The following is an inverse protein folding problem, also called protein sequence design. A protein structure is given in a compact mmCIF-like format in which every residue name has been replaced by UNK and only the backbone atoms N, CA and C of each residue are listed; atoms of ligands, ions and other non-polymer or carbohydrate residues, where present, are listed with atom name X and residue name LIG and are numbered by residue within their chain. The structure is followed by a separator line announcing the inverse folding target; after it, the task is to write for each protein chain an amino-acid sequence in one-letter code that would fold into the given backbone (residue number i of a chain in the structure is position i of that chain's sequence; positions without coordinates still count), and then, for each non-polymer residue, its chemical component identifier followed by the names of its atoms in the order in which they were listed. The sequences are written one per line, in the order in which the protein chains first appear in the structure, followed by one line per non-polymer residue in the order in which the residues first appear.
data_IF_925187006638
#
_entry.id   IF_925187006638
#
_cell.length_a   1.000
_cell.length_b   1.000
_cell.length_c   1.000
_cell.angle_alpha   90.00
_cell.angle_beta   90.00
_cell.angle_gamma   90.00
#
_symmetry.space_group_name_H-M   'P 1'
#
loop_
_entity.id
_entity.type
_entity.pdbx_description
1 polymer ?
#
# COMPACT_ATOMS: atom_id res chain seq x y z
N UNK A 1 -2.51 16.07 13.07
CA UNK A 1 -1.77 15.23 11.96
C UNK A 1 -3.18 14.49 11.47
N UNK A 2 -3.09 13.63 10.11
CA UNK A 2 -4.20 13.24 9.38
C UNK A 2 -4.01 11.97 9.69
N UNK A 3 -5.55 11.12 10.14
CA UNK A 3 -5.87 9.45 10.54
C UNK A 3 -6.89 9.28 9.75
N UNK A 4 -6.61 8.01 9.69
CA UNK A 4 -8.21 7.22 9.29
C UNK A 4 -8.44 6.06 10.22
N UNK A 5 -9.37 5.99 10.88
CA UNK A 5 -10.06 4.76 11.43
C UNK A 5 -11.17 4.29 10.75
N UNK A 6 -10.92 2.68 10.89
CA UNK A 6 -11.93 2.08 9.72
C UNK A 6 -12.72 0.91 11.05
N UNK A 7 -13.99 0.61 10.76
CA UNK A 7 -14.91 0.49 11.91
C UNK A 7 -15.54 -0.94 11.20
N UNK A 8 -16.04 -1.41 11.38
CA UNK A 8 -16.72 -2.67 10.72
C UNK A 8 -18.22 -1.67 11.43
N UNK A 9 -19.64 -1.91 10.69
CA UNK A 9 -20.84 -1.72 10.70
C UNK A 9 -21.63 -3.22 11.06
N UNK A 10 -22.21 -2.69 12.33
CA UNK A 10 -23.27 -3.76 12.54
C UNK A 10 -24.78 -3.76 11.73
N UNK A 11 -25.29 -4.10 10.63
CA UNK A 11 -26.46 -3.34 9.67
C UNK A 11 -27.24 -4.18 9.59
N UNK A 12 -28.53 -4.53 9.64
CA UNK A 12 -29.90 -5.01 9.65
C UNK A 12 -30.03 -4.86 8.03
N UNK A 13 -30.95 -5.88 7.72
CA UNK A 13 -31.51 -5.45 6.07
C UNK A 13 -31.94 -4.59 5.61
N UNK A 14 -32.44 -3.14 6.45
CA UNK A 14 -32.96 -1.97 5.92
C UNK A 14 -31.72 -1.32 5.22
N UNK A 15 -31.01 -0.97 6.79
CA UNK A 15 -29.52 -0.56 6.43
C UNK A 15 -28.50 -0.88 5.22
N UNK A 16 -28.88 -2.52 5.04
CA UNK A 16 -28.04 -2.25 4.04
C UNK A 16 -28.96 -2.56 2.56
N UNK A 17 -29.95 -2.06 2.63
CA UNK A 17 -30.44 -2.24 1.26
C UNK A 17 -30.39 -0.39 0.97
N UNK A 18 -30.42 0.44 2.40
CA UNK A 18 -30.30 1.53 1.85
C UNK A 18 -28.79 1.67 1.63
N UNK A 19 -27.50 1.82 2.18
CA UNK A 19 -26.15 1.74 1.78
C UNK A 19 -25.62 1.09 0.72
N UNK A 20 -26.59 0.20 -0.37
CA UNK A 20 -26.35 -0.48 -1.55
C UNK A 20 -26.68 0.87 -2.57
N UNK A 21 -28.20 1.17 -1.89
CA UNK A 21 -28.63 2.69 -2.43
C UNK A 21 -27.56 3.39 -2.72
N UNK A 22 -26.80 4.16 -1.51
CA UNK A 22 -26.16 5.00 -2.15
C UNK A 22 -24.94 4.88 -2.73
N UNK A 23 -24.12 3.60 -2.50
CA UNK A 23 -23.39 2.78 -3.34
C UNK A 23 -24.01 2.89 -5.16
N UNK A 24 -24.78 2.63 -5.04
CA UNK A 24 -25.18 2.76 -6.18
C UNK A 24 -25.54 4.29 -7.30
N UNK A 25 -25.97 5.34 -6.22
CA UNK A 25 -25.79 6.75 -6.50
C UNK A 25 -24.63 7.07 -6.77
N UNK A 26 -23.58 7.10 -5.90
CA UNK A 26 -22.23 7.43 -6.24
C UNK A 26 -21.38 6.26 -7.82
N UNK A 27 -22.13 5.31 -8.01
CA UNK A 27 -21.93 4.80 -9.04
C UNK A 27 -22.34 5.34 -9.99
N UNK A 28 -23.38 5.46 -10.24
CA UNK A 28 -24.14 6.12 -11.21
C UNK A 28 -23.60 7.55 -11.55
N UNK A 29 -23.55 8.79 -10.27
CA UNK A 29 -22.71 9.80 -10.99
C UNK A 29 -21.32 10.24 -11.62
N UNK A 30 -20.55 9.28 -10.67
CA UNK A 30 -19.49 8.66 -11.59
C UNK A 30 -19.67 8.26 -13.15
N UNK A 31 -20.60 7.24 -13.34
CA UNK A 31 -20.93 7.01 -14.74
C UNK A 31 -21.36 8.19 -15.94
N UNK A 32 -22.11 8.96 -15.26
CA UNK A 32 -22.75 9.99 -15.68
C UNK A 32 -21.87 11.64 -16.17
N UNK A 33 -21.03 11.31 -14.81
CA UNK A 33 -19.81 12.49 -15.14
C UNK A 33 -18.86 12.09 -16.28
N UNK A 34 -18.44 10.66 -16.37
CA UNK A 34 -17.35 10.02 -17.08
C UNK A 34 -18.16 10.29 -18.86
N UNK A 35 -19.35 9.95 -18.80
CA UNK A 35 -20.00 9.99 -19.85
C UNK A 35 -20.05 11.07 -20.69
N UNK A 36 -20.85 11.80 -19.76
CA UNK A 36 -20.94 14.03 -20.23
C UNK A 36 -19.22 14.44 -20.73
N UNK A 37 -18.23 13.98 -19.71
CA UNK A 37 -17.00 14.43 -20.45
C UNK A 37 -16.61 13.46 -21.61
N UNK A 38 -16.74 12.30 -21.94
CA UNK A 38 -16.40 11.65 -23.14
C UNK A 38 -17.36 12.33 -24.26
N UNK A 39 -18.49 12.28 -23.66
CA UNK A 39 -20.05 13.41 -24.96
C UNK A 39 -18.96 14.79 -25.51
N UNK A 40 -19.15 15.65 -24.13
CA UNK A 40 -18.13 17.04 -24.99
C UNK A 40 -16.72 16.98 -25.42
N UNK A 41 -15.94 15.70 -25.09
CA UNK A 41 -14.66 15.75 -25.86
C UNK A 41 -15.03 15.54 -27.06
N UNK A 42 -16.31 14.51 -27.38
CA UNK A 42 -15.98 14.40 -28.92
C UNK A 42 -16.58 15.39 -30.08
N UNK A 43 -17.77 16.04 -29.35
CA UNK A 43 -18.38 17.53 -29.87
C UNK A 43 -17.52 18.65 -30.36
N UNK A 44 -16.56 18.74 -29.19
CA UNK A 44 -15.69 19.69 -29.35
C UNK A 44 -14.40 19.32 -29.64
N UNK A 45 -14.31 18.57 -31.05
CA UNK A 45 -13.08 18.14 -31.73
C UNK A 45 -11.85 18.05 -30.42
N UNK A 46 -12.19 17.57 -29.48
CA UNK A 46 -10.95 17.30 -28.18
C UNK A 46 -10.19 18.74 -27.76
N UNK A 47 -10.79 20.02 -28.08
CA UNK A 47 -10.53 21.00 -27.78
C UNK A 47 -11.18 21.59 -26.33
N UNK A 48 -11.84 20.30 -25.73
CA UNK A 48 -13.04 21.08 -24.94
C UNK A 48 -11.79 21.15 -23.40
N UNK A 49 -12.04 22.33 -22.93
CA UNK A 49 -11.40 22.61 -21.58
C UNK A 49 -12.06 22.06 -20.71
N UNK A 50 -11.47 21.01 -19.74
CA UNK A 50 -11.97 20.54 -18.43
C UNK A 50 -12.56 20.63 -17.78
N UNK A 51 -13.90 20.42 -17.61
CA UNK A 51 -14.84 20.22 -16.69
C UNK A 51 -14.84 19.91 -15.36
N UNK A 52 -14.75 21.32 -14.34
CA UNK A 52 -15.19 21.03 -13.30
C UNK A 52 -15.45 20.64 -12.50
N UNK A 53 -15.77 19.41 -11.24
CA UNK A 53 -16.30 18.30 -10.56
C UNK A 53 -17.68 19.31 -10.05
N UNK A 54 -17.74 20.51 -9.63
CA UNK A 54 -18.07 21.54 -9.62
C UNK A 54 -19.12 21.77 -10.46
N UNK A 55 -18.79 22.24 -11.25
CA UNK A 55 -19.89 22.34 -12.31
C UNK A 55 -20.79 21.15 -13.43
N UNK A 56 -20.08 20.14 -12.71
CA UNK A 56 -20.61 19.08 -12.98
C UNK A 56 -21.90 18.44 -12.28
N UNK A 57 -21.25 18.71 -10.78
CA UNK A 57 -22.24 18.72 -9.83
C UNK A 57 -23.39 19.90 -10.21
N UNK A 58 -23.58 20.90 -10.38
CA UNK A 58 -24.83 21.81 -10.75
C UNK A 58 -25.41 21.39 -11.63
N UNK A 59 -24.91 20.91 -13.08
CA UNK A 59 -25.58 19.87 -13.75
C UNK A 59 -26.13 19.55 -13.62
N UNK A 60 -25.95 18.11 -12.56
CA UNK A 60 -26.55 16.64 -11.93
C UNK A 60 -27.77 17.20 -10.98
N UNK A 61 -27.25 18.57 -10.58
CA UNK A 61 -28.57 19.08 -9.34
C UNK A 61 -29.44 19.43 -9.84
N UNK A 62 -29.16 20.34 -11.37
CA UNK A 62 -30.69 20.30 -12.31
C UNK A 62 -31.32 19.59 -12.97
N UNK A 63 -30.84 18.43 -13.01
CA UNK A 63 -31.34 17.53 -13.91
C UNK A 63 -31.90 16.39 -12.52
N UNK A 64 -31.70 16.70 -11.21
CA UNK A 64 -32.75 16.00 -10.30
C UNK A 64 -34.03 16.13 -10.32
N UNK A 65 -34.63 17.30 -10.26
CA UNK A 65 -36.19 17.06 -10.61
C UNK A 65 -36.95 16.64 -11.63
N UNK A 66 -36.13 16.56 -12.56
CA UNK A 66 -36.91 16.18 -14.12
C UNK A 66 -36.45 14.70 -14.38
N UNK A 67 -35.71 14.30 -14.21
CA UNK A 67 -34.59 12.84 -14.68
C UNK A 67 -34.10 11.95 -13.81
N UNK A 68 -33.69 12.44 -12.37
CA UNK A 68 -33.20 11.64 -11.50
C UNK A 68 -33.94 12.01 -9.93
N UNK A 69 -35.37 12.22 -10.07
CA UNK A 69 -35.45 12.39 -8.38
C UNK A 69 -35.45 11.30 -7.32
N UNK A 70 -35.29 10.18 -8.11
CA UNK A 70 -34.77 8.78 -7.17
C UNK A 70 -33.48 9.45 -6.36
N UNK A 71 -32.98 10.45 -7.01
CA UNK A 71 -31.37 10.59 -6.05
C UNK A 71 -31.80 11.63 -4.46
N UNK A 72 -32.79 12.30 -4.08
CA UNK A 72 -33.67 12.80 -3.51
C UNK A 72 -33.41 12.19 -2.40
N UNK A 73 -33.50 10.66 -2.22
CA UNK A 73 -33.73 9.95 -1.16
C UNK A 73 -32.24 9.36 -0.18
N UNK A 74 -31.14 9.69 -0.95
CA UNK A 74 -29.67 9.93 -0.74
C UNK A 74 -29.08 11.33 -0.31
N UNK A 75 -27.85 11.08 0.47
CA UNK A 75 -27.28 12.57 0.83
C UNK A 75 -26.56 13.51 -0.61
N UNK A 76 -27.18 14.27 -0.45
CA UNK A 76 -25.97 15.33 -1.62
C UNK A 76 -24.76 15.16 -1.95
N UNK A 77 -24.13 14.95 -0.62
CA UNK A 77 -22.80 14.50 -0.51
C UNK A 77 -22.57 13.51 -1.46
N UNK A 78 -23.29 12.48 -1.67
CA UNK A 78 -22.91 10.96 -2.38
C UNK A 78 -22.65 11.42 -4.04
N UNK A 79 -23.04 12.05 -5.04
CA UNK A 79 -22.77 12.14 -6.30
C UNK A 79 -21.97 13.50 -6.17
N UNK A 80 -22.03 14.39 -5.20
CA UNK A 80 -20.82 15.35 -5.14
C UNK A 80 -19.43 14.96 -5.08
N UNK A 81 -19.04 13.69 -4.09
CA UNK A 81 -17.92 13.59 -3.55
C UNK A 81 -17.45 11.96 -4.89
N UNK A 82 -18.44 11.30 -5.89
CA UNK A 82 -17.90 10.81 -6.81
C UNK A 82 -17.57 11.71 -7.70
N UNK A 83 -18.05 13.29 -8.27
CA UNK A 83 -17.66 13.60 -9.07
C UNK A 83 -16.11 14.13 -8.44
N UNK A 84 -16.19 14.55 -7.68
CA UNK A 84 -14.58 15.05 -6.71
C UNK A 84 -13.84 13.97 -7.00
N UNK A 85 -14.13 12.52 -6.74
CA UNK A 85 -13.41 11.31 -7.09
C UNK A 85 -12.57 11.02 -8.65
N UNK A 86 -13.95 11.28 -9.64
CA UNK A 86 -13.59 11.66 -10.96
C UNK A 86 -12.43 12.48 -11.47
N UNK A 87 -13.06 13.63 -11.14
CA UNK A 87 -11.91 15.01 -10.91
C UNK A 87 -10.30 14.63 -10.41
N UNK A 88 -10.04 13.98 -9.57
CA UNK A 88 -9.15 13.23 -9.17
C UNK A 88 -8.64 12.29 -10.19
N UNK A 89 -9.17 11.34 -10.28
CA UNK A 89 -8.83 10.08 -11.17
C UNK A 89 -8.46 10.99 -12.55
N UNK A 90 -9.07 11.85 -13.01
CA UNK A 90 -8.28 12.49 -14.33
C UNK A 90 -7.72 13.47 -14.54
N UNK A 91 -7.13 14.21 -12.98
CA UNK A 91 -6.01 14.68 -12.81
C UNK A 91 -5.04 13.60 -12.42
N UNK A 92 -4.62 12.69 -11.81
CA UNK A 92 -3.92 11.81 -11.59
C UNK A 92 -3.29 10.97 -13.24
N UNK A 93 -4.58 10.70 -14.50
CA UNK A 93 -4.30 10.59 -15.27
C UNK A 93 -3.27 11.66 -16.18
N UNK A 94 -3.86 12.74 -16.37
CA UNK A 94 -3.12 13.68 -16.91
C UNK A 94 -1.55 14.21 -16.40
N UNK A 95 -1.05 13.92 -15.19
CA UNK A 95 -0.52 14.20 -14.55
C UNK A 95 0.93 13.35 -15.35
N UNK A 96 0.35 11.83 -14.60
CA UNK A 96 1.12 10.78 -15.38
C UNK A 96 1.11 10.70 -16.94
N UNK A 97 0.22 11.25 -17.78
CA UNK A 97 0.94 11.34 -19.42
C UNK A 97 1.99 12.20 -19.10
N UNK A 98 1.75 13.23 -18.82
CA UNK A 98 2.93 14.58 -18.81
C UNK A 98 4.20 13.87 -18.66
N UNK A 99 4.22 13.67 -17.17
CA UNK A 99 5.29 12.71 -16.72
C UNK A 99 6.03 11.53 -17.59
N UNK A 100 5.04 11.18 -18.07
CA UNK A 100 5.69 9.76 -19.34
C UNK A 100 6.20 10.70 -20.48
N UNK A 101 5.74 11.28 -20.95
CA UNK A 101 6.26 12.44 -21.96
C UNK A 101 7.46 13.15 -21.83
N UNK A 102 8.04 13.48 -20.59
CA UNK A 102 8.98 13.84 -20.07
C UNK A 102 10.03 12.92 -19.69
N UNK A 103 9.65 11.49 -19.29
CA UNK A 103 10.67 10.78 -18.55
C UNK A 103 10.91 9.20 -19.34
N UNK A 104 9.88 9.18 -20.01
CA UNK A 104 9.63 7.57 -20.86
C UNK A 104 9.49 6.57 -19.98
N UNK A 105 8.77 6.93 -18.57
CA UNK A 105 8.32 5.76 -17.93
C UNK A 105 7.03 5.28 -17.83
N UNK A 106 6.91 4.03 -17.00
CA UNK A 106 5.89 3.57 -17.38
C UNK A 106 4.69 4.18 -16.69
N UNK A 107 3.27 3.55 -17.46
CA UNK A 107 2.24 4.18 -16.76
C UNK A 107 1.87 3.69 -15.82
N UNK A 108 1.13 4.96 -14.25
CA UNK A 108 0.88 4.58 -13.52
C UNK A 108 -0.06 4.63 -12.89
N UNK A 109 -1.39 5.78 -13.57
CA UNK A 109 -2.31 6.09 -13.69
C UNK A 109 -2.61 5.62 -15.27
N UNK A 110 -4.26 4.90 -15.25
CA UNK A 110 -4.68 4.62 -16.30
C UNK A 110 -6.21 5.44 -16.56
N UNK A 111 -6.39 5.66 -18.17
CA UNK A 111 -7.77 6.28 -18.21
C UNK A 111 -9.23 5.88 -17.00
N UNK A 112 -9.59 6.92 -16.57
CA UNK A 112 -11.00 6.71 -15.53
C UNK A 112 -12.00 6.30 -16.52
N UNK A 113 -12.30 4.35 -15.91
CA UNK A 113 -13.21 3.34 -16.91
C UNK A 113 -15.10 3.25 -15.78
N UNK A 114 -15.78 2.99 -16.50
CA UNK A 114 -17.17 3.51 -16.09
C UNK A 114 -16.84 2.28 -15.38
N UNK A 115 -18.06 2.31 -14.02
CA UNK A 115 -18.50 1.41 -12.74
C UNK A 115 -19.18 0.63 -13.17
N UNK A 116 -19.04 -0.85 -13.10
CA UNK A 116 -19.89 -2.15 -13.39
C UNK A 116 -20.80 -2.28 -11.62
N UNK A 117 -21.90 -2.84 -11.74
CA UNK A 117 -22.33 -3.31 -10.22
C UNK A 117 -21.10 -4.76 -10.36
N UNK A 118 -21.34 -4.81 -9.07
CA UNK A 118 -20.32 -6.62 -8.79
C UNK A 118 -18.91 -6.48 -9.26
N UNK A 119 -18.51 -6.10 -10.64
CA UNK A 119 -17.37 -5.60 -10.93
C UNK A 119 -16.44 -4.95 -9.81
N UNK A 120 -17.15 -3.27 -9.51
CA UNK A 120 -16.41 -2.57 -8.60
C UNK A 120 -16.48 -2.71 -7.19
N UNK A 121 -16.17 -1.80 -6.50
CA UNK A 121 -15.72 -2.19 -4.69
C UNK A 121 -17.57 -1.20 -4.76
N UNK A 122 -18.29 -1.39 -3.99
CA UNK A 122 -19.42 -0.37 -3.68
C UNK A 122 -18.72 -0.19 -2.02
N UNK A 123 -18.99 1.55 -2.66
CA UNK A 123 -18.45 2.43 -1.34
C UNK A 123 -19.01 3.70 -2.03
N UNK A 124 -19.00 4.88 -1.00
CA UNK A 124 -19.74 6.12 -0.68
C UNK A 124 -18.55 7.19 -0.01
N UNK A 125 -18.70 7.81 -0.46
CA UNK A 125 -17.95 9.58 0.77
C UNK A 125 -18.92 10.04 1.35
N UNK A 126 -18.60 10.46 2.11
CA UNK A 126 -19.55 11.96 2.75
C UNK A 126 -18.81 12.81 3.63
N UNK A 127 -19.42 13.65 3.20
CA UNK A 127 -18.94 14.91 3.97
C UNK A 127 -19.71 16.00 4.97
N UNK A 128 -19.49 16.69 5.83
CA UNK A 128 -20.50 17.65 6.18
C UNK A 128 -20.80 17.18 7.78
N UNK A 129 -21.61 16.73 8.92
CA UNK A 129 -22.18 16.47 9.95
C UNK A 129 -22.01 15.10 10.63
N UNK A 130 -20.95 14.59 10.70
CA UNK A 130 -20.39 13.11 11.29
C UNK A 130 -20.05 13.00 12.50
N UNK A 131 -20.76 12.44 13.54
CA UNK A 131 -20.61 12.60 15.08
C UNK A 131 -20.25 10.83 15.32
N UNK A 132 -19.73 10.88 15.94
CA UNK A 132 -19.09 9.49 16.98
C UNK A 132 -19.84 9.50 17.75
N UNK A 133 -20.73 8.27 18.83
CA UNK A 133 -20.54 7.50 19.95
C UNK A 133 -20.32 6.87 20.06
N UNK A 134 -18.90 7.01 21.46
CA UNK A 134 -18.17 5.96 21.52
C UNK A 134 -18.31 5.04 22.26
N UNK A 135 -19.30 5.23 23.55
CA UNK A 135 -19.91 4.54 24.48
C UNK A 135 -20.50 3.71 23.77
N UNK A 136 -21.73 4.30 23.46
CA UNK A 136 -23.45 3.97 22.90
C UNK A 136 -22.77 2.87 21.20
N UNK A 137 -21.58 2.37 20.72
CA UNK A 137 -20.54 2.16 19.47
C UNK A 137 -21.89 2.54 18.11
N UNK A 138 -21.65 3.63 18.28
CA UNK A 138 -22.89 4.24 17.20
C UNK A 138 -21.85 5.44 16.79
N UNK A 139 -22.11 5.47 14.96
CA UNK A 139 -21.96 6.75 14.34
C UNK A 139 -23.23 6.77 13.12
N UNK A 140 -23.21 8.80 13.70
CA UNK A 140 -24.11 9.01 12.72
C UNK A 140 -23.46 9.66 11.36
N UNK A 141 -24.35 9.32 10.26
CA UNK A 141 -23.92 9.87 8.85
C UNK A 141 -25.10 10.68 8.23
N UNK A 142 -24.45 11.69 7.36
CA UNK A 142 -26.16 12.81 6.82
C UNK A 142 -26.76 11.85 5.98
N UNK A 143 -27.90 11.85 6.77
CA UNK A 143 -28.87 11.27 5.73
C UNK A 143 -29.15 9.25 6.36
N UNK A 144 -28.42 8.90 6.79
CA UNK A 144 -28.38 7.90 7.76
C UNK A 144 -28.52 7.35 8.67
N UNK A 145 -28.85 8.34 9.44
CA UNK A 145 -29.29 8.07 10.85
C UNK A 145 -27.83 7.28 11.17
N UNK A 146 -28.19 7.00 12.88
CA UNK A 146 -27.47 6.77 13.92
C UNK A 146 -27.17 5.01 13.35
N UNK A 147 -25.79 4.49 12.60
CA UNK A 147 -25.53 3.32 12.70
C UNK A 147 -24.44 2.44 13.75
N UNK A 148 -24.67 1.31 13.87
CA UNK A 148 -24.20 0.71 14.79
C UNK A 148 -22.80 -0.03 14.91
N UNK A 149 -21.63 0.69 15.08
CA UNK A 149 -20.39 0.02 15.02
C UNK A 149 -20.26 -1.37 15.69
N UNK A 150 -19.76 -2.27 15.43
CA UNK A 150 -19.02 -3.63 15.49
C UNK A 150 -18.21 -3.65 17.04
N UNK A 151 -17.29 -2.81 17.11
CA UNK A 151 -16.10 -2.12 18.26
C UNK A 151 -16.24 -0.93 18.36
N UNK A 152 -16.22 -0.65 19.41
CA UNK A 152 -16.05 0.81 20.78
C UNK A 152 -14.82 1.53 19.01
N UNK A 153 -15.59 2.63 19.38
CA UNK A 153 -14.72 3.56 18.35
C UNK A 153 -13.47 4.08 18.97
N UNK A 154 -12.08 3.96 18.95
CA UNK A 154 -10.99 4.92 19.82
C UNK A 154 -10.53 5.95 19.44
N UNK A 155 -11.20 7.09 19.08
CA UNK A 155 -10.83 8.24 18.18
C UNK A 155 -10.12 9.20 19.54
N UNK A 156 -9.08 9.82 19.44
CA UNK A 156 -8.63 10.93 19.88
C UNK A 156 -9.66 12.13 20.32
N UNK A 157 -9.13 12.24 21.39
CA UNK A 157 -10.14 13.81 21.84
C UNK A 157 -10.67 14.67 21.45
N UNK A 158 -8.85 15.32 20.63
CA UNK A 158 -8.95 16.29 19.91
C UNK A 158 -9.47 15.45 18.03
N UNK A 159 -9.92 14.70 17.92
CA UNK A 159 -10.19 14.28 16.65
C UNK A 159 -11.23 14.69 16.26
N UNK A 160 -11.02 15.85 15.04
CA UNK A 160 -12.22 16.60 14.24
C UNK A 160 -12.08 15.44 13.02
N UNK A 161 -13.75 14.85 13.09
CA UNK A 161 -13.62 14.08 11.94
C UNK A 161 -14.30 15.42 10.25
N UNK A 162 -13.54 14.96 9.15
CA UNK A 162 -13.62 15.49 8.37
C UNK A 162 -14.54 14.90 6.82
N UNK A 163 -14.36 13.56 6.90
CA UNK A 163 -15.06 12.45 6.09
C UNK A 163 -15.30 11.09 6.78
N UNK A 164 -16.34 10.66 6.11
CA UNK A 164 -16.69 8.99 6.30
C UNK A 164 -17.17 8.16 4.54
N UNK A 165 -15.83 7.59 4.62
CA UNK A 165 -16.24 6.82 3.44
C UNK A 165 -16.54 5.32 3.89
N UNK A 166 -18.10 4.94 3.69
CA UNK A 166 -18.89 3.57 3.62
C UNK A 166 -18.31 3.20 2.78
N UNK A 167 -17.79 1.40 2.73
CA UNK A 167 -17.58 0.72 1.42
C UNK A 167 -17.91 -0.55 2.25
N UNK A 168 -18.31 -2.08 0.98
CA UNK A 168 -18.52 -3.18 1.01
C UNK A 168 -17.09 -4.23 1.12
N UNK A 169 -17.00 -4.79 1.71
CA UNK A 169 -15.77 -5.94 1.70
C UNK A 169 -16.58 -7.11 1.60
N UNK A 170 -16.76 -7.82 0.63
CA UNK A 170 -17.20 -9.47 0.52
C UNK A 170 -19.36 -8.99 1.14
N UNK A 171 -19.87 -9.57 2.16
CA UNK A 171 -20.73 -9.18 2.99
C UNK A 171 -21.12 -8.46 3.89
N UNK A 172 -19.96 -8.05 4.16
CA UNK A 172 -19.76 -6.40 5.53
C UNK A 172 -19.65 -5.07 4.69
N UNK A 173 -20.19 -4.08 5.71
CA UNK A 173 -19.97 -2.91 5.56
C UNK A 173 -19.18 -1.65 6.44
N UNK A 174 -18.24 -1.04 6.34
CA UNK A 174 -17.33 -0.20 6.77
C UNK A 174 -17.22 0.97 6.79
N UNK A 175 -17.31 2.06 7.60
CA UNK A 175 -17.01 3.02 7.40
C UNK A 175 -15.07 3.35 7.83
N UNK A 176 -14.85 4.22 7.09
CA UNK A 176 -13.54 4.84 7.21
C UNK A 176 -13.78 6.03 7.50
N UNK A 177 -13.02 6.73 8.83
CA UNK A 177 -13.56 8.47 9.40
C UNK A 177 -11.86 8.56 9.09
N UNK A 178 -12.00 9.77 8.12
CA UNK A 178 -10.80 10.82 7.63
C UNK A 178 -10.76 11.72 8.74
N UNK A 179 -10.06 11.95 10.29
CA UNK A 179 -10.00 12.54 10.93
C UNK A 179 -8.78 13.60 10.86
N UNK A 180 -8.66 14.42 11.53
CA UNK A 180 -7.50 15.89 11.81
C UNK A 180 -7.26 15.84 13.07
N UNK A 181 -6.39 15.48 13.64
CA UNK A 181 -6.08 15.71 15.23
C UNK A 181 -4.95 16.12 15.62
N UNK A 182 -4.51 16.23 16.68
CA UNK A 182 -3.68 16.85 17.45
C UNK A 182 -2.43 15.21 17.33
N UNK A 183 -1.35 15.86 16.98
CA UNK A 183 0.15 14.75 17.35
C UNK A 183 -0.15 14.46 18.53
N UNK A 184 -0.20 13.02 19.01
CA UNK A 184 -0.31 12.65 20.31
C UNK A 184 0.96 12.96 20.84
N UNK A 185 0.93 13.06 22.13
CA UNK A 185 2.81 12.47 22.89
C UNK A 185 3.18 11.52 22.61
N UNK A 186 4.25 11.47 22.32
CA UNK A 186 5.30 10.18 21.82
C UNK A 186 4.76 9.26 23.15
N UNK A 187 4.30 7.81 22.64
CA UNK A 187 4.21 7.10 24.01
C UNK A 187 5.40 6.69 24.23
N UNK A 188 5.34 6.16 25.47
CA UNK A 188 6.29 5.30 26.10
C UNK A 188 6.78 4.19 25.30
N UNK A 189 8.38 4.43 24.83
CA UNK A 189 8.50 2.56 24.26
C UNK A 189 9.27 1.87 25.38
N UNK A 190 9.52 0.70 24.87
CA UNK A 190 9.94 -0.49 25.75
C UNK A 190 11.81 -0.90 25.71
N UNK A 191 11.95 0.07 25.20
CA UNK A 191 13.38 0.26 24.69
C UNK A 191 14.47 1.38 25.76
N UNK A 192 15.70 0.66 25.75
CA UNK A 192 16.23 1.81 26.23
C UNK A 192 16.70 2.93 25.13
N UNK A 193 17.09 3.94 25.39
CA UNK A 193 17.25 4.87 24.15
C UNK A 193 18.64 4.65 23.23
N UNK A 194 18.71 4.65 22.27
CA UNK A 194 19.72 4.34 20.60
C UNK A 194 19.51 2.91 20.61
N UNK A 195 18.58 2.13 20.76
CA UNK A 195 18.46 0.85 20.47
C UNK A 195 18.39 0.58 18.84
N UNK A 196 18.92 0.34 18.02
CA UNK A 196 19.04 -0.37 16.76
C UNK A 196 18.97 -1.71 16.32
N UNK A 197 17.96 -1.75 15.19
CA UNK A 197 17.51 -3.52 14.88
C UNK A 197 17.66 -2.89 13.22
N UNK A 198 18.60 -4.03 12.78
CA UNK A 198 18.59 -4.52 11.45
C UNK A 198 17.48 -5.46 11.25
N UNK A 199 16.61 -5.36 10.13
CA UNK A 199 15.54 -6.00 9.50
C UNK A 199 15.78 -7.40 7.89
N UNK A 200 16.47 -8.39 8.19
CA UNK A 200 16.76 -9.23 6.80
C UNK A 200 15.27 -9.73 6.78
N UNK A 201 14.98 -10.10 5.79
CA UNK A 201 13.51 -10.46 4.94
C UNK A 201 13.90 -11.70 4.10
N UNK A 202 13.45 -13.11 5.10
CA UNK A 202 13.98 -14.32 4.22
C UNK A 202 12.34 -14.88 3.88
N UNK A 203 12.75 -15.89 3.18
CA UNK A 203 11.62 -16.79 2.54
C UNK A 203 11.84 -17.89 3.61
N UNK A 204 12.62 -18.59 4.24
CA UNK A 204 12.43 -19.98 5.30
C UNK A 204 11.95 -19.21 6.34
N UNK A 205 12.43 -17.95 7.10
CA UNK A 205 12.12 -16.96 8.40
C UNK A 205 12.17 -15.94 7.49
N UNK A 206 10.32 -15.77 8.31
CA UNK A 206 9.32 -14.70 7.60
C UNK A 206 10.53 -13.53 8.20
N UNK A 207 11.24 -13.12 9.11
CA UNK A 207 12.38 -11.80 8.96
C UNK A 207 13.06 -12.59 10.71
N UNK A 208 14.40 -12.01 10.16
CA UNK A 208 15.64 -11.70 11.25
C UNK A 208 16.03 -10.67 11.62
N UNK A 209 16.45 -10.62 12.90
CA UNK A 209 16.55 -9.19 13.76
C UNK A 209 17.99 -9.36 13.79
N UNK A 210 18.88 -8.17 13.91
CA UNK A 210 20.21 -8.20 14.40
C UNK A 210 20.43 -8.69 15.53
N UNK A 211 19.48 -8.68 16.97
CA UNK A 211 19.97 -9.32 17.88
C UNK A 211 19.59 -10.93 18.10
N UNK A 212 19.27 -11.60 16.93
CA UNK A 212 19.58 -12.89 17.06
C UNK A 212 18.00 -13.63 16.99
N UNK A 213 16.84 -12.73 17.16
CA UNK A 213 15.68 -13.48 17.26
C UNK A 213 15.08 -13.31 15.58
N UNK A 214 14.20 -14.33 15.31
CA UNK A 214 13.66 -14.45 14.00
C UNK A 214 12.13 -14.42 14.24
N UNK A 215 11.42 -14.38 13.58
CA UNK A 215 10.21 -14.32 13.32
C UNK A 215 9.87 -15.52 12.19
N UNK A 216 9.38 -16.57 12.78
CA UNK A 216 8.59 -17.75 11.68
C UNK A 216 7.60 -17.02 10.86
N UNK A 217 8.05 -17.82 9.46
CA UNK A 217 6.95 -18.14 8.83
C UNK A 217 5.61 -18.71 8.97
N UNK A 218 4.30 -17.77 8.62
CA UNK A 218 3.14 -17.96 9.10
C UNK A 218 2.55 -18.64 8.42
N UNK A 219 2.96 -18.92 6.60
CA UNK A 219 2.02 -19.18 5.69
C UNK A 219 0.45 -19.48 5.77
N UNK A 220 0.29 -18.04 6.00
CA UNK A 220 -1.48 -17.70 6.07
C UNK A 220 -1.95 -18.62 4.74
N UNK A 221 -1.53 -17.94 3.50
CA UNK A 221 -2.12 -18.21 2.63
C UNK A 221 -2.02 -19.58 1.94
N UNK A 222 -0.67 -20.04 2.28
CA UNK A 222 -0.35 -21.78 1.78
C UNK A 222 -1.08 -22.67 2.73
N UNK A 223 -1.55 -22.52 3.49
CA UNK A 223 -2.14 -23.27 4.95
C UNK A 223 -3.67 -22.71 4.47
N UNK A 224 -3.53 -22.22 3.95
CA UNK A 224 -5.38 -22.28 2.86
C UNK A 224 -5.91 -22.52 1.99
N UNK A 225 -4.80 -22.58 1.06
CA UNK A 225 -4.33 -23.23 -0.44
C UNK A 225 -5.54 -24.75 -0.88
N UNK A 226 -5.30 -25.28 -0.08
CA UNK A 226 -6.54 -26.63 -0.19
C UNK A 226 -8.09 -26.32 -0.27
N UNK A 227 -8.67 -25.37 0.90
CA UNK A 227 -9.24 -24.80 0.89
C UNK A 227 -9.90 -23.28 -0.06
N UNK A 228 -9.03 -22.89 -0.06
CA UNK A 228 -9.19 -21.92 -1.38
C UNK A 228 -9.53 -22.59 -2.35
N UNK A 229 -8.68 -23.81 -3.28
CA UNK A 229 -8.47 -24.23 -4.53
C UNK A 229 -9.83 -25.08 -4.63
N UNK A 230 -10.53 -25.56 -3.88
CA UNK A 230 -11.93 -26.10 -3.57
C UNK A 230 -12.94 -25.12 -3.36
N UNK A 231 -13.23 -24.02 -2.80
CA UNK A 231 -13.82 -23.14 -2.93
C UNK A 231 -14.27 -22.46 -4.74
N UNK A 232 -13.06 -22.21 -4.97
CA UNK A 232 -12.74 -21.65 -6.69
C UNK A 232 -13.15 -22.39 -7.58
N UNK A 233 -13.16 -24.02 -7.51
CA UNK A 233 -13.48 -25.03 -7.96
C UNK A 233 -15.06 -24.69 -8.09
N UNK A 234 -15.57 -25.10 -7.25
CA UNK A 234 -17.18 -24.99 -6.87
C UNK A 234 -18.12 -23.89 -7.12
N UNK A 235 -17.00 -22.88 -7.25
CA UNK A 235 -17.56 -20.96 -7.90
C UNK A 235 -17.76 -21.23 -9.43
N UNK A 236 -16.42 -21.64 -9.89
CA UNK A 236 -16.04 -21.96 -11.50
C UNK A 236 -16.73 -22.65 -12.28
N UNK A 237 -17.81 -23.85 -11.37
CA UNK A 237 -18.71 -24.94 -12.19
C UNK A 237 -20.15 -23.92 -12.14
N UNK A 238 -20.17 -23.27 -11.23
CA UNK A 238 -21.93 -22.52 -11.29
C UNK A 238 -21.91 -22.17 -12.61
N UNK A 239 -23.31 -21.77 -12.98
CA UNK A 239 -23.83 -21.32 -13.92
C UNK A 239 -23.73 -19.54 -13.97
N UNK A 240 -23.29 -18.72 -15.20
CA UNK A 240 -23.15 -17.74 -15.04
C UNK A 240 -24.60 -17.02 -15.06
N UNK A 241 -24.77 -16.09 -14.48
CA UNK A 241 -25.37 -15.33 -13.26
C UNK A 241 -26.49 -15.82 -12.29
N UNK A 242 -26.28 -17.27 -12.35
CA UNK A 242 -26.94 -18.02 -11.24
C UNK A 242 -26.95 -17.45 -9.80
N UNK A 243 -28.09 -17.52 -9.27
CA UNK A 243 -28.05 -17.24 -7.98
C UNK A 243 -26.74 -17.70 -6.51
N UNK A 244 -26.81 -19.36 -7.17
CA UNK A 244 -26.08 -20.42 -6.85
C UNK A 244 -24.28 -19.80 -6.76
N UNK A 245 -23.78 -19.13 -7.93
CA UNK A 245 -22.42 -18.29 -8.33
C UNK A 245 -22.47 -16.74 -7.47
N UNK A 246 -23.77 -16.35 -6.97
CA UNK A 246 -23.78 -15.27 -6.74
C UNK A 246 -23.37 -15.94 -4.45
N UNK A 247 -24.25 -16.93 -4.63
CA UNK A 247 -23.46 -17.48 -3.12
C UNK A 247 -21.66 -17.95 -3.17
N UNK A 248 -21.83 -18.91 -4.20
CA UNK A 248 -20.54 -19.34 -4.06
C UNK A 248 -19.47 -18.10 -3.97
N UNK A 249 -19.67 -17.18 -4.78
CA UNK A 249 -18.57 -15.87 -5.35
C UNK A 249 -18.83 -15.64 -3.66
N UNK A 250 -19.53 -14.99 -3.28
CA UNK A 250 -19.86 -14.84 -1.21
C UNK A 250 -19.28 -15.66 -0.40
N UNK A 251 -19.15 -16.75 -0.39
CA UNK A 251 -17.99 -17.58 0.37
C UNK A 251 -16.64 -17.63 -0.18
N UNK A 252 -16.67 -17.64 -1.05
CA UNK A 252 -14.88 -17.78 -1.66
C UNK A 252 -14.42 -16.11 -1.15
N UNK A 253 -15.06 -15.08 -1.34
CA UNK A 253 -14.57 -13.64 -1.12
C UNK A 253 -14.91 -13.83 0.36
N UNK A 254 -15.55 -14.24 1.70
CA UNK A 254 -15.45 -14.25 2.37
C UNK A 254 -14.41 -15.28 3.20
N UNK A 255 -13.89 -16.08 2.49
CA UNK A 255 -12.76 -16.95 2.82
C UNK A 255 -11.43 -16.02 2.86
N UNK A 256 -11.01 -15.65 1.22
CA UNK A 256 -10.11 -14.82 0.84
C UNK A 256 -10.22 -13.38 2.09
N UNK A 257 -11.16 -12.95 2.53
CA UNK A 257 -10.50 -11.96 3.47
C UNK A 257 -10.51 -12.35 4.47
N UNK A 258 -10.86 -13.26 5.22
CA UNK A 258 -10.42 -14.15 6.53
C UNK A 258 -8.67 -14.34 6.82
N UNK A 259 -8.24 -15.09 5.52
CA UNK A 259 -7.06 -14.97 4.95
C UNK A 259 -6.39 -13.76 4.93
N UNK A 260 -6.71 -13.00 4.44
CA UNK A 260 -6.03 -11.28 4.74
C UNK A 260 -6.12 -10.67 5.88
N UNK A 261 -7.01 -11.28 6.73
CA UNK A 261 -7.50 -10.15 7.92
C UNK A 261 -6.35 -10.85 8.84
N UNK A 262 -6.33 -12.22 8.72
CA UNK A 262 -5.55 -13.27 9.99
C UNK A 262 -3.95 -12.36 9.02
N UNK A 263 -3.55 -12.56 8.39
CA UNK A 263 -2.03 -12.00 7.78
C UNK A 263 -2.05 -10.46 8.23
N UNK A 264 -2.82 -10.04 8.20
CA UNK A 264 -2.87 -8.27 8.46
C UNK A 264 -2.81 -8.26 10.34
N UNK A 265 -3.66 -9.16 10.74
CA UNK A 265 -3.61 -8.64 11.91
C UNK A 265 -2.28 -9.33 12.77
N UNK A 266 -1.47 -10.14 11.89
CA UNK A 266 0.07 -10.25 12.26
C UNK A 266 1.05 -9.08 12.26
N UNK A 267 0.83 -9.02 11.05
CA UNK A 267 1.63 -7.14 10.57
C UNK A 267 1.39 -6.32 11.51
N UNK A 268 0.28 -6.20 12.21
CA UNK A 268 -0.14 -4.96 12.72
C UNK A 268 0.40 -5.76 14.19
N UNK A 269 0.15 -6.24 14.73
CA UNK A 269 1.23 -6.64 16.20
C UNK A 269 2.89 -6.74 15.45
N UNK A 270 3.16 -7.34 15.08
CA UNK A 270 4.79 -7.29 14.81
C UNK A 270 5.04 -6.02 14.53
N UNK A 271 4.77 -5.13 13.52
CA UNK A 271 5.04 -3.52 13.19
C UNK A 271 4.65 -2.78 14.52
N UNK A 272 3.78 -3.01 15.66
CA UNK A 272 3.59 -2.19 16.49
C UNK A 272 4.60 -2.93 17.84
N UNK A 273 5.19 -3.54 18.01
CA UNK A 273 6.02 -4.44 18.60
C UNK A 273 7.76 -3.68 18.28
N UNK A 274 7.93 -3.73 17.03
CA UNK A 274 9.15 -3.54 16.31
C UNK A 274 9.03 -1.89 16.60
N UNK A 275 8.54 -1.12 16.41
CA UNK A 275 8.63 0.62 16.34
C UNK A 275 8.61 0.33 17.87
N UNK A 276 7.78 -0.03 19.22
CA UNK A 276 7.90 0.14 20.75
C UNK A 276 9.31 -0.16 21.22
N UNK A 277 9.72 -1.30 19.94
CA UNK A 277 11.35 -1.89 20.97
C UNK A 277 12.75 -1.56 20.36
N UNK A 278 12.50 -0.72 19.50
CA UNK A 278 13.61 0.21 18.86
C UNK A 278 13.30 1.73 18.72
N UNK A 279 14.43 2.21 18.50
CA UNK A 279 14.75 3.98 18.30
C UNK A 279 14.99 3.95 16.90
N UNK A 280 15.93 2.78 16.37
CA UNK A 280 16.20 3.35 14.90
C UNK A 280 15.40 1.20 14.33
N UNK A 281 14.97 1.66 13.19
CA UNK A 281 14.86 0.75 12.41
C UNK A 281 15.09 0.27 11.25
N UNK A 282 16.21 -0.75 10.78
CA UNK A 282 17.07 -0.31 9.10
C UNK A 282 16.06 -1.63 8.07
N UNK A 283 15.54 -1.35 7.57
CA UNK A 283 14.88 -2.13 6.61
C UNK A 283 16.00 -2.33 4.74
N UNK A 284 16.15 -3.62 4.31
CA UNK A 284 16.22 -3.89 3.24
C UNK A 284 15.21 -3.26 2.08
N UNK A 285 15.81 -2.79 0.89
CA UNK A 285 15.14 -2.48 0.02
C UNK A 285 14.67 -3.07 -0.84
N UNK A 286 13.99 -4.00 -1.04
CA UNK A 286 13.37 -5.33 -1.41
C UNK A 286 12.96 -4.71 -2.43
N UNK A 287 13.23 -5.25 -4.30
CA UNK A 287 13.12 -5.08 -5.41
C UNK A 287 11.67 -6.07 -5.37
N UNK A 288 10.47 -6.31 -4.31
CA UNK A 288 9.31 -6.76 -4.43
C UNK A 288 8.72 -7.54 -6.02
N UNK A 289 8.70 -6.19 -6.60
CA UNK A 289 8.33 -6.71 -7.86
C UNK A 289 9.23 -7.80 -8.52
N UNK A 290 10.29 -7.68 -8.77
CA UNK A 290 11.21 -8.94 -9.27
C UNK A 290 10.89 -10.13 -8.64
N UNK A 291 10.98 -10.18 -7.35
CA UNK A 291 10.47 -11.14 -6.43
C UNK A 291 9.46 -12.42 -6.80
N UNK A 292 8.29 -11.15 -7.22
CA UNK A 292 6.87 -12.16 -7.56
C UNK A 292 7.22 -12.64 -8.80
N UNK A 293 8.11 -12.32 -10.22
CA UNK A 293 8.00 -12.69 -10.97
C UNK A 293 8.70 -14.40 -11.04
N UNK A 294 9.44 -14.56 -9.78
CA UNK A 294 9.55 -15.91 -9.70
C UNK A 294 8.46 -16.77 -10.04
N UNK A 295 7.68 -17.60 -10.59
CA UNK A 295 6.80 -18.94 -10.79
C UNK A 295 6.99 -19.67 -9.84
N UNK A 296 7.77 -19.80 -9.19
CA UNK A 296 8.10 -20.75 -8.21
C UNK A 296 8.18 -20.28 -6.24
N UNK A 297 7.98 -19.20 -6.44
CA UNK A 297 8.61 -17.98 -5.52
C UNK A 297 7.08 -17.35 -5.07
N UNK A 298 6.63 -16.89 -6.15
CA UNK A 298 5.52 -15.58 -6.07
C UNK A 298 4.40 -16.21 -5.20
N UNK A 299 4.16 -17.32 -4.77
CA UNK A 299 2.81 -17.41 -3.73
C UNK A 299 3.08 -17.43 -2.32
N UNK A 300 4.44 -17.57 -1.90
CA UNK A 300 5.37 -17.31 -1.51
C UNK A 300 5.62 -15.90 -0.71
N UNK A 301 5.61 -14.59 -1.55
CA UNK A 301 6.29 -13.21 -1.55
C UNK A 301 5.20 -12.57 -1.52
N UNK A 302 3.72 -13.17 -2.04
CA UNK A 302 2.66 -12.61 -2.23
C UNK A 302 1.84 -12.81 -0.63
N UNK A 303 1.88 -13.98 -0.10
CA UNK A 303 1.62 -14.16 1.02
C UNK A 303 2.24 -13.47 2.68
N UNK A 304 3.58 -13.36 2.45
CA UNK A 304 4.29 -12.41 3.01
C UNK A 304 3.73 -11.02 3.34
N UNK A 305 3.86 -10.51 2.29
CA UNK A 305 3.24 -9.05 1.60
C UNK A 305 4.37 -8.12 2.54
N UNK A 306 5.53 -8.14 2.80
CA UNK A 306 6.32 -7.55 3.18
C UNK A 306 6.20 -5.91 2.47
N UNK A 307 5.93 -5.53 1.60
CA UNK A 307 5.37 -4.19 0.96
C UNK A 307 4.61 -3.75 2.21
N UNK A 308 3.12 -4.14 2.51
CA UNK A 308 2.27 -4.44 3.57
C UNK A 308 3.27 -3.87 5.29
N UNK A 309 3.80 -4.54 5.48
CA UNK A 309 4.83 -4.34 6.61
C UNK A 309 5.38 -3.72 6.56
N UNK A 310 6.06 -3.38 5.63
CA UNK A 310 6.96 -1.65 5.77
C UNK A 310 6.40 -0.54 5.77
N UNK A 311 5.03 -0.95 4.74
CA UNK A 311 4.52 0.43 5.24
C UNK A 311 3.66 0.77 6.35
N UNK A 312 3.31 -0.38 7.58
CA UNK A 312 2.84 -0.49 8.89
C UNK A 312 4.50 0.41 9.49
N UNK A 313 5.42 -0.59 9.34
CA UNK A 313 6.44 -0.02 10.35
C UNK A 313 6.81 1.39 9.81
N UNK A 314 7.04 2.15 8.84
CA UNK A 314 6.82 3.51 8.60
C UNK A 314 5.97 4.42 8.86
N UNK A 315 4.65 4.51 8.89
CA UNK A 315 3.63 4.98 9.78
C UNK A 315 3.89 5.19 11.03
N UNK A 316 3.75 4.00 11.65
CA UNK A 316 3.61 4.13 13.18
C UNK A 316 4.97 4.77 13.63
N UNK A 317 6.12 3.65 12.66
CA UNK A 317 7.44 4.66 13.01
C UNK A 317 7.45 6.10 13.64
N UNK A 318 6.87 6.93 12.59
CA UNK A 318 6.48 8.26 12.88
C UNK A 318 5.17 8.73 14.04
N UNK A 319 4.65 7.42 13.98
CA UNK A 319 3.42 7.33 15.54
C UNK A 319 4.47 7.56 16.97
N UNK A 320 5.21 6.43 16.75
CA UNK A 320 5.97 6.26 17.93
C UNK A 320 7.27 6.89 18.39
N UNK A 321 7.61 7.61 16.97
CA UNK A 321 9.01 8.29 17.51
C UNK A 321 10.28 7.38 16.83
N UNK A 322 10.01 6.83 16.15
CA UNK A 322 11.07 5.32 15.95
C UNK A 322 11.61 5.88 14.35
N UNK A 323 12.34 6.55 14.28
CA UNK A 323 13.62 6.38 12.54
C UNK A 323 13.54 5.40 11.88
N UNK A 324 12.51 5.08 10.72
CA UNK A 324 12.98 3.79 10.03
C UNK A 324 13.41 4.51 8.75
N UNK A 325 14.75 3.77 8.48
CA UNK A 325 15.70 3.69 7.56
C UNK A 325 15.26 2.45 6.43
N UNK A 326 15.63 2.84 5.14
CA UNK A 326 15.84 1.50 4.29
C UNK A 326 17.31 1.80 3.58
N UNK A 327 18.32 0.77 4.00
CA UNK A 327 19.46 0.64 3.36
C UNK A 327 19.27 0.81 2.07
N UNK A 328 20.87 1.04 1.21
CA UNK A 328 20.49 1.53 -0.57
C UNK A 328 20.31 -0.11 -0.64
N UNK A 329 19.82 -0.73 -1.94
CA UNK A 329 19.36 -1.69 -2.65
C UNK A 329 20.37 -2.47 -2.82
N UNK A 330 21.65 -2.04 -3.21
CA UNK A 330 22.88 -2.33 -3.36
C UNK A 330 23.63 -2.86 -2.51
N UNK A 331 22.99 -2.37 -1.10
CA UNK A 331 24.20 -2.64 0.07
C UNK A 331 24.27 -4.16 0.32
N UNK A 332 25.61 -4.85 0.19
CA UNK A 332 25.86 -6.13 0.22
C UNK A 332 25.49 -7.18 1.50
N UNK A 333 24.50 -6.66 2.37
CA UNK A 333 24.32 -7.21 3.32
C UNK A 333 24.44 -8.49 3.81
N UNK A 334 24.18 -9.39 2.92
CA UNK A 334 24.69 -10.87 3.02
C UNK A 334 25.68 -11.34 2.80
N UNK A 335 26.73 -10.48 1.96
CA UNK A 335 27.95 -11.05 1.36
C UNK A 335 29.10 -10.34 2.76
N UNK A 336 28.83 -9.38 3.29
CA UNK A 336 29.50 -8.44 4.40
C UNK A 336 29.75 -9.09 5.80
N UNK A 337 31.12 -9.34 5.95
CA UNK A 337 31.11 -9.59 7.35
C UNK A 337 30.75 -8.71 8.27
N UNK A 338 29.93 -9.20 9.31
CA UNK A 338 29.56 -8.54 9.94
C UNK A 338 30.75 -8.12 11.23
N UNK A 339 31.70 -8.59 11.36
CA UNK A 339 33.37 -8.75 12.30
C UNK A 339 34.00 -7.46 11.83
N UNK A 340 34.36 -8.28 10.55
CA UNK A 340 35.40 -7.37 9.89
C UNK A 340 35.24 -6.66 8.65
N UNK A 341 34.26 -6.43 8.10
CA UNK A 341 33.68 -5.94 7.39
C UNK A 341 34.10 -6.39 5.82
N UNK A 342 35.01 -7.59 5.80
CA UNK A 342 35.71 -8.21 4.51
C UNK A 342 34.31 -8.48 3.47
N UNK A 343 34.23 -8.06 2.25
CA UNK A 343 32.91 -8.72 1.34
C UNK A 343 33.45 -10.51 0.45
N UNK A 344 32.56 -10.75 0.79
CA UNK A 344 32.95 -12.30 0.20
C UNK A 344 31.78 -12.50 -0.97
N UNK A 345 32.73 -12.01 -2.13
CA UNK A 345 31.56 -12.08 -3.18
C UNK A 345 31.22 -13.55 -4.05
N UNK A 346 31.99 -14.88 -3.57
CA UNK A 346 31.30 -15.99 -4.13
C UNK A 346 30.40 -16.62 -3.09
N UNK A 347 30.41 -16.24 -2.06
CA UNK A 347 28.78 -16.68 -1.51
C UNK A 347 27.32 -16.50 -2.17
N UNK A 348 27.14 -17.95 -2.54
CA UNK A 348 25.86 -18.03 -3.60
C UNK A 348 24.13 -18.21 -2.49
N UNK A 349 23.37 -17.92 -3.06
CA UNK A 349 22.31 -18.00 -2.50
C UNK A 349 21.75 -19.44 -1.99
N UNK A 350 22.41 -20.59 -2.08
CA UNK A 350 22.02 -21.77 -1.56
C UNK A 350 22.70 -21.73 0.10
N UNK A 351 23.81 -20.81 0.22
CA UNK A 351 24.48 -21.30 1.21
C UNK A 351 23.94 -20.59 2.41
N UNK A 352 23.61 -21.46 3.51
CA UNK A 352 22.65 -21.01 4.99
C UNK A 352 23.79 -20.32 6.11
N UNK A 353 24.85 -20.73 5.96
CA UNK A 353 26.03 -19.85 6.85
C UNK A 353 26.98 -19.23 6.30
N UNK A 354 27.12 -18.36 7.06
CA UNK A 354 28.08 -17.30 6.33
C UNK A 354 29.27 -17.88 6.95
N UNK A 355 30.61 -17.99 6.66
CA UNK A 355 32.14 -18.09 6.81
C UNK A 355 32.28 -16.90 6.58
N UNK A 356 33.79 -16.16 7.47
CA UNK A 356 34.28 -15.27 6.80
C UNK A 356 35.82 -16.16 6.49
N UNK A 357 36.49 -15.87 5.57
CA UNK A 357 37.52 -16.12 5.25
C UNK A 357 39.22 -15.49 6.25
N UNK A 358 38.54 -13.84 6.45
CA UNK A 358 39.47 -13.56 6.68
C UNK A 358 40.15 -13.97 8.85
N UNK A 359 38.95 -13.66 9.17
CA UNK A 359 38.34 -13.66 10.61
C UNK A 359 37.75 -14.95 11.15
N UNK A 360 37.76 -15.86 9.93
CA UNK A 360 37.28 -17.18 11.03
C UNK A 360 35.20 -17.15 11.31
N UNK A 361 35.08 -16.06 11.06
CA UNK A 361 33.20 -15.76 11.73
C UNK A 361 33.01 -16.39 11.30
N UNK A 362 31.88 -17.64 11.54
CA UNK A 362 31.09 -18.18 11.34
C UNK A 362 29.37 -18.11 11.44
N UNK A 363 28.47 -17.93 11.08
CA UNK A 363 27.27 -17.44 11.34
C UNK A 363 25.56 -17.98 10.73
N UNK A 364 24.88 -17.85 11.12
CA UNK A 364 23.56 -17.96 9.95
C UNK A 364 23.51 -16.55 8.90
N UNK A 365 23.43 -17.20 7.79
CA UNK A 365 23.58 -15.88 6.47
C UNK A 365 22.74 -14.66 6.63
N UNK A 366 21.56 -15.01 7.12
CA UNK A 366 20.22 -14.36 7.50
C UNK A 366 20.30 -13.51 8.36
N UNK A 367 20.85 -13.74 9.54
CA UNK A 367 21.79 -13.11 11.10
C UNK A 367 22.88 -12.61 11.08
N UNK A 368 24.03 -12.70 10.07
CA UNK A 368 24.77 -11.58 9.66
C UNK A 368 24.28 -10.45 8.84
N UNK A 369 23.69 -11.34 7.69
CA UNK A 369 22.71 -9.98 6.96
C UNK A 369 22.25 -8.78 7.76
N UNK A 370 21.59 -9.33 8.93
CA UNK A 370 20.60 -8.56 9.66
C UNK A 370 21.03 -7.65 10.84
N UNK A 371 22.22 -8.14 11.12
CA UNK A 371 23.71 -7.58 11.81
C UNK A 371 23.89 -6.52 10.96
N UNK A 372 24.70 -6.61 9.83
CA UNK A 372 25.14 -5.46 8.76
C UNK A 372 23.86 -4.50 8.55
N UNK A 373 22.86 -4.72 8.38
CA UNK A 373 21.90 -3.62 8.23
C UNK A 373 21.80 -2.85 9.62
N UNK A 374 22.05 -2.94 10.57
CA UNK A 374 22.48 -2.27 11.65
C UNK A 374 23.12 -1.64 11.53
N UNK A 375 24.32 -2.36 11.39
CA UNK A 375 25.56 -1.45 11.22
C UNK A 375 25.61 -0.48 10.35
N UNK A 376 24.43 -0.16 8.91
CA UNK A 376 24.08 0.52 7.42
C UNK A 376 23.94 1.93 8.72
N UNK A 377 23.29 1.86 9.92
CA UNK A 377 22.90 3.22 10.40
C UNK A 377 24.33 3.60 10.64
N UNK A 378 24.94 2.96 11.44
CA UNK A 378 26.21 3.97 12.16
C UNK A 378 26.99 3.79 11.31
N UNK A 379 27.09 3.19 10.28
CA UNK A 379 28.21 3.83 8.70
C UNK A 379 28.45 5.17 8.32
N UNK A 380 26.83 4.92 7.94
CA UNK A 380 26.12 5.73 6.76
C UNK A 380 24.98 7.01 7.27
N UNK A 381 24.53 7.04 8.78
CA UNK A 381 23.24 7.82 9.30
C UNK A 381 23.78 8.43 10.12
N UNK A 382 24.44 7.52 11.27
CA UNK A 382 24.38 8.21 12.63
C UNK A 382 25.20 9.58 12.46
N UNK A 383 25.08 10.52 13.28
CA UNK A 383 25.49 11.41 13.26
C UNK A 383 27.69 11.97 13.81
N UNK A 384 27.35 10.87 14.60
CA UNK A 384 29.07 11.22 15.17
C UNK A 384 29.89 10.06 14.31
N UNK A 385 29.52 9.43 13.15
CA UNK A 385 30.36 8.89 11.99
C UNK A 385 30.48 9.26 11.20
N UNK A 386 29.54 10.62 10.45
CA UNK A 386 29.25 11.83 9.16
C UNK A 386 30.79 12.62 9.45
N UNK A 387 30.92 13.17 10.57
CA UNK A 387 31.77 14.25 10.99
C UNK A 387 33.83 13.46 11.00
N UNK A 388 34.05 11.89 10.60
CA UNK A 388 34.59 11.46 10.65
C UNK A 388 34.84 11.15 9.03
N UNK A 389 33.71 11.01 8.61
CA UNK A 389 34.09 10.82 6.76
C UNK A 389 34.33 12.28 6.09
N UNK A 390 33.52 13.03 6.56
CA UNK A 390 34.09 14.42 6.10
C UNK A 390 35.61 14.79 6.23
N UNK A 391 36.11 14.37 6.64
CA UNK A 391 37.79 14.79 6.69
C UNK A 391 38.57 14.14 6.13
N UNK A 392 37.98 12.89 5.55
CA UNK A 392 38.86 11.99 4.42
C UNK A 392 38.02 11.98 2.92
N UNK A 393 38.35 12.88 2.23
CA UNK A 393 38.29 13.28 0.76
C UNK A 393 38.65 11.93 -0.18
N UNK A 394 38.10 10.40 -0.17
CA UNK A 394 37.88 9.71 -0.28
C UNK A 394 36.90 8.81 -0.59
N UNK A 395 36.05 8.96 -1.48
CA UNK A 395 35.12 7.90 -1.50
C UNK A 395 35.47 6.22 -1.93
N UNK A 396 35.46 5.44 -1.41
CA UNK A 396 35.82 3.85 -1.36
C UNK A 396 34.22 3.73 -2.26
N UNK A 397 34.25 3.27 -3.68
CA UNK A 397 33.49 1.97 -4.00
C UNK A 397 33.48 0.97 -3.45
N UNK A 398 32.25 -0.06 -3.75
CA UNK A 398 32.14 -1.85 -3.34
C UNK A 398 32.97 -2.51 -3.56
N UNK A 399 34.31 -2.05 -4.47
CA UNK A 399 35.41 -2.53 -4.64
C UNK A 399 36.27 -2.32 -3.94
N UNK A 400 36.30 -1.14 -3.04
CA UNK A 400 37.67 -1.40 -3.07
C UNK A 400 38.75 0.02 -3.76
N UNK A 401 38.14 0.98 -4.47
CA UNK A 401 38.86 1.42 -5.85
C UNK A 401 38.60 3.05 -5.33
N UNK A 402 39.14 3.98 -5.35
CA UNK A 402 39.07 5.17 -5.62
C UNK A 402 38.27 6.09 -6.64
N UNK A 403 37.20 6.44 -6.33
CA UNK A 403 37.00 6.61 -7.50
C UNK A 403 36.24 8.34 -7.24
N UNK A 404 37.15 9.10 -8.54
CA UNK A 404 36.64 10.65 -9.09
C UNK A 404 36.07 10.60 -8.82
N UNK A 405 35.22 11.79 -8.74
CA UNK A 405 33.74 11.93 -9.67
C UNK A 405 33.93 12.23 -10.61
N UNK A 406 33.04 12.00 -11.34
CA UNK A 406 33.04 12.57 -12.80
C UNK A 406 32.42 14.23 -12.97
N UNK A 407 33.87 15.21 -13.72
CA UNK A 407 33.65 16.40 -14.07
C UNK A 407 32.22 16.42 -15.59
N UNK A 408 31.56 17.11 -14.88
CA UNK A 408 30.24 16.87 -16.07
C UNK A 408 30.76 17.45 -17.17
N UNK A 409 30.29 16.11 -18.29
CA UNK A 409 30.84 16.11 -19.62
C UNK A 409 29.21 15.60 -20.20
N UNK A 410 28.55 16.02 -20.69
CA UNK A 410 27.67 15.64 -21.66
C UNK A 410 27.95 14.69 -23.09
N UNK A 411 28.18 13.37 -23.12
CA UNK A 411 28.47 13.11 -24.50
C UNK A 411 27.14 12.02 -24.79
N UNK A 412 26.21 12.41 -25.77
CA UNK A 412 25.48 11.25 -26.29
C UNK A 412 26.07 10.38 -27.33
N UNK A 413 25.70 9.01 -26.83
CA UNK A 413 26.04 7.79 -27.75
C UNK A 413 25.18 7.50 -28.75
N UNK A 414 25.11 7.97 -30.07
CA UNK A 414 24.17 7.70 -30.93
C UNK A 414 24.41 6.63 -31.26
N UNK A 415 23.38 5.54 -31.49
CA UNK A 415 22.95 4.51 -31.92
C UNK A 415 23.28 3.98 -33.33
N UNK A 416 23.98 3.63 -33.88
CA UNK A 416 25.05 2.75 -35.34
C UNK A 416 23.82 2.15 -35.23
N UNK A 417 22.59 2.34 -36.47
CA UNK A 417 22.04 1.43 -36.99
C UNK A 417 22.56 0.22 -38.18
N UNK A 418 22.81 -0.95 -37.52
CA UNK A 418 23.86 -1.92 -38.55
C UNK A 418 22.18 -1.99 -39.58
N UNK A 419 22.73 -1.92 -40.79
CA UNK A 419 21.84 -2.19 -42.50
C UNK A 419 22.44 -3.23 -42.00
N UNK A 420 21.22 -4.56 -42.59
CA UNK A 420 21.57 -5.51 -43.24
C UNK A 420 21.28 -5.87 -44.84
N UNK A 421 22.30 -6.21 -45.27
CA UNK A 421 22.28 -5.95 -47.10
C UNK A 421 22.18 -7.49 -47.26
N UNK A 422 20.79 -7.63 -47.85
CA UNK A 422 20.36 -8.85 -48.56
C UNK A 422 21.07 -9.43 -50.07
N UNK A 423 22.05 -10.57 -50.16
CA UNK A 423 22.52 -11.04 -50.73
C UNK A 423 21.47 -12.27 -51.34
N UNK A 424 21.18 -11.88 -52.88
CA UNK A 424 20.15 -12.92 -53.74
C UNK A 424 21.60 -13.95 -53.75
N UNK A 425 21.15 -15.36 -54.18
CA UNK A 425 21.30 -16.39 -55.05
C UNK A 425 20.22 -17.50 -54.47
#
# INVERSE_FOLDING_TARGET
MYRGYKYELKVNNKERTLLAMYAGTARFAWNWGLAQRLKRYKENEGQDKYTDAMKQHQELNGLKASEFAWMYQVSKCVPQEALRDLQTAFDNFLADLKNRRATGSKPKYGFPKFKKKGKCKDSFRLTGTIKVFSDEKLVQLPRLKKLRLKEKPNLHPSARILSATVSRTANRWYVSLGVREEPPALPEKYCAPDTVVGLDAGLAKFMTLSHGLYVPQLQFLQRSLRKLRRLSKAHSRKKNGSNNRKKSAMNLARFQRRVANSRRNFHHKLSHYLVKSHDVIVLEDLHLKGLIRNKKLSSYWVDQAHGELQKLISYKGKKYGTTVIKADRWFPSSKLCSNCLMIHPHLTLQDRTFTCSLCGQSLDRDYNAAINLAHYYYMFIHPKFQSVAESSTETLNACGESVRPPTGGTTRRSRKKATKTATSV
#
